data_IF_203948083771
#
_entry.id   IF_203948083771
#
_cell.length_a   1.000
_cell.length_b   1.000
_cell.length_c   1.000
_cell.angle_alpha   90.00
_cell.angle_beta   90.00
_cell.angle_gamma   90.00
#
_symmetry.space_group_name_H-M   'P 1'
#
loop_
_entity.id
_entity.type
_entity.pdbx_description
1 polymer ?
#
# COMPACT_ATOMS: atom_id res chain seq x y z
N UNK A 1 13.43 -22.70 1.03
CA UNK A 1 11.59 -22.21 0.51
C UNK A 1 11.62 -21.07 -0.05
N UNK A 2 10.88 -21.50 -1.25
CA UNK A 2 10.89 -20.17 -2.34
C UNK A 2 10.56 -19.21 -2.23
N UNK A 3 10.86 -18.21 -2.30
CA UNK A 3 10.67 -16.88 -2.07
C UNK A 3 9.98 -16.32 -3.15
N UNK A 4 8.76 -15.46 -3.48
CA UNK A 4 7.86 -14.62 -4.09
C UNK A 4 8.96 -13.21 -4.26
N UNK A 5 9.24 -12.89 -5.57
CA UNK A 5 9.59 -11.67 -5.99
C UNK A 5 8.58 -10.13 -6.10
N UNK A 6 9.00 -9.81 -5.25
CA UNK A 6 8.21 -8.42 -4.98
C UNK A 6 8.55 -7.69 -5.83
N UNK A 7 7.87 -6.50 -6.21
CA UNK A 7 8.24 -5.22 -6.83
C UNK A 7 7.28 -4.20 -5.32
N UNK A 8 7.80 -3.09 -5.89
CA UNK A 8 7.67 -1.66 -4.51
C UNK A 8 7.32 -0.73 -5.47
N UNK A 9 6.01 -0.74 -5.96
CA UNK A 9 5.44 0.80 -6.73
C UNK A 9 5.24 1.74 -5.67
N UNK A 10 5.68 3.25 -5.97
CA UNK A 10 6.08 4.06 -5.59
C UNK A 10 7.00 4.20 -4.24
N UNK A 11 8.00 2.76 -4.44
CA UNK A 11 9.34 2.86 -2.85
C UNK A 11 9.50 4.05 -2.83
N UNK A 12 10.19 5.01 -3.36
CA UNK A 12 10.39 6.47 -2.89
C UNK A 12 9.33 7.21 -1.66
N UNK A 13 8.72 7.30 -1.93
CA UNK A 13 7.50 8.04 -0.83
C UNK A 13 7.40 7.24 0.26
N UNK A 14 7.29 8.06 1.52
CA UNK A 14 7.00 7.29 2.70
C UNK A 14 6.59 5.58 2.97
N UNK A 15 5.41 5.28 2.65
CA UNK A 15 5.19 4.12 2.55
C UNK A 15 5.57 3.02 1.84
N UNK A 16 6.74 3.44 0.78
CA UNK A 16 7.23 2.71 0.34
C UNK A 16 8.47 2.54 0.64
N UNK A 17 8.85 3.22 1.58
CA UNK A 17 10.44 3.28 1.82
C UNK A 17 10.00 2.50 3.68
N UNK A 18 9.01 2.24 3.94
CA UNK A 18 8.45 1.71 4.69
C UNK A 18 8.20 -0.08 4.85
N UNK A 19 7.89 -0.09 3.26
CA UNK A 19 8.02 -1.46 2.62
C UNK A 19 9.01 -2.14 2.51
N UNK A 20 10.56 -1.25 2.18
CA UNK A 20 11.33 -1.98 1.75
C UNK A 20 12.24 -1.82 3.08
N UNK A 21 12.14 -1.44 4.03
CA UNK A 21 12.22 -1.81 5.68
C UNK A 21 11.69 -3.00 6.18
N UNK A 22 10.41 -3.30 6.22
CA UNK A 22 9.45 -4.40 6.39
C UNK A 22 9.88 -5.41 6.07
N UNK A 23 10.38 -5.68 4.14
CA UNK A 23 10.31 -6.91 3.47
C UNK A 23 12.10 -7.62 2.99
N UNK A 24 13.09 -6.37 4.33
CA UNK A 24 14.74 -6.45 3.63
C UNK A 24 14.76 -7.87 4.19
N UNK A 25 14.15 -8.93 4.95
CA UNK A 25 14.85 -9.70 5.55
C UNK A 25 13.43 -10.43 5.50
N UNK A 26 12.59 -10.77 4.70
CA UNK A 26 10.69 -11.45 4.80
C UNK A 26 11.17 -12.78 4.55
N UNK A 27 10.55 -13.88 5.18
CA UNK A 27 11.16 -15.27 4.81
C UNK A 27 10.44 -15.85 3.71
N UNK A 28 9.37 -15.01 2.93
CA UNK A 28 8.66 -15.73 1.80
C UNK A 28 8.95 -14.08 0.89
N UNK A 29 9.22 -13.25 0.96
CA UNK A 29 9.42 -12.46 0.04
C UNK A 29 10.79 -11.84 0.05
N UNK A 30 10.92 -11.68 -1.49
CA UNK A 30 12.56 -11.08 -2.28
C UNK A 30 12.40 -9.80 -2.55
N UNK A 31 12.45 -8.18 -1.98
CA UNK A 31 12.64 -6.98 -3.39
C UNK A 31 13.39 -7.55 -4.13
N UNK A 32 12.54 -7.41 -5.38
CA UNK A 32 13.40 -7.56 -6.66
C UNK A 32 13.37 -6.20 -7.67
N UNK A 33 12.12 -5.76 -7.54
CA UNK A 33 12.30 -4.11 -8.37
C UNK A 33 11.85 -3.12 -7.15
N UNK A 34 12.51 -2.20 -7.67
CA UNK A 34 11.63 -0.48 -6.91
C UNK A 34 11.50 0.43 -8.33
N UNK A 35 10.43 0.83 -8.25
CA UNK A 35 9.47 1.74 -8.96
C UNK A 35 8.90 2.95 -8.46
N UNK A 36 9.30 4.11 -9.24
CA UNK A 36 8.88 5.44 -8.54
C UNK A 36 8.22 6.18 -9.95
N UNK A 37 8.07 7.64 -9.83
CA UNK A 37 7.91 8.28 -10.67
C UNK A 37 9.43 8.39 -11.78
N UNK A 38 8.86 9.05 -12.88
CA UNK A 38 9.81 9.51 -13.94
C UNK A 38 11.43 10.13 -13.85
N UNK A 39 10.81 10.97 -12.46
CA UNK A 39 12.09 11.64 -11.99
C UNK A 39 13.32 11.12 -11.32
N UNK A 40 12.81 10.09 -10.51
CA UNK A 40 13.73 8.97 -10.00
C UNK A 40 13.75 7.54 -10.97
N UNK A 41 13.43 7.46 -11.81
CA UNK A 41 13.74 6.59 -13.03
C UNK A 41 15.28 7.11 -12.74
N UNK A 42 16.05 5.07 -13.37
CA UNK A 42 17.59 5.32 -13.82
C UNK A 42 18.63 5.30 -12.71
N UNK A 43 18.08 6.08 -11.19
CA UNK A 43 19.19 6.02 -10.62
C UNK A 43 19.03 4.79 -9.45
N UNK A 44 20.25 4.71 -8.71
CA UNK A 44 20.32 3.41 -7.84
C UNK A 44 18.95 3.76 -6.43
N UNK A 45 18.39 3.37 -5.86
CA UNK A 45 17.19 3.18 -4.74
C UNK A 45 17.72 4.50 -3.90
N UNK A 46 19.26 3.97 -3.04
CA UNK A 46 19.75 5.15 -1.84
C UNK A 46 20.01 5.93 -2.58
N UNK A 47 20.34 6.81 -3.72
CA UNK A 47 20.96 7.65 -3.99
C UNK A 47 19.28 8.31 -5.05
N UNK A 48 18.17 7.56 -5.01
CA UNK A 48 16.25 8.19 -5.33
C UNK A 48 16.13 8.35 -4.44
N UNK A 49 16.30 7.80 -2.74
CA UNK A 49 15.73 8.40 -1.60
C UNK A 49 16.44 9.49 -0.42
N UNK A 50 18.19 9.62 -1.08
CA UNK A 50 18.99 10.72 -0.35
C UNK A 50 18.30 12.16 -0.30
N UNK A 51 18.64 12.16 0.98
CA UNK A 51 17.85 14.10 1.59
C UNK A 51 16.41 13.30 2.01
N UNK A 52 15.53 12.43 1.77
CA UNK A 52 14.39 12.46 1.65
C UNK A 52 13.74 10.93 2.41
N UNK A 53 14.69 10.33 2.76
CA UNK A 53 15.23 9.15 3.73
C UNK A 53 13.55 9.51 5.02
N UNK A 54 12.70 8.81 5.23
CA UNK A 54 11.80 9.17 6.12
C UNK A 54 11.91 8.30 7.65
N UNK A 55 13.15 7.60 7.81
CA UNK A 55 13.35 6.41 8.99
C UNK A 55 15.00 7.14 9.46
N UNK A 56 15.07 8.48 10.20
CA UNK A 56 16.10 8.93 10.84
C UNK A 56 17.13 7.40 11.86
N UNK A 57 18.06 7.08 11.78
CA UNK A 57 18.45 5.98 12.42
C UNK A 57 18.34 4.78 12.07
N UNK A 58 17.55 5.07 10.99
CA UNK A 58 17.34 3.58 9.77
C UNK A 58 18.14 3.47 9.02
N UNK A 59 19.20 2.77 8.24
CA UNK A 59 19.96 2.62 7.22
C UNK A 59 19.32 2.31 5.93
N UNK A 60 19.33 2.94 4.68
CA UNK A 60 18.66 2.12 3.90
C UNK A 60 19.23 0.97 3.30
N UNK A 61 18.16 -0.54 3.14
CA UNK A 61 18.84 -1.72 3.33
C UNK A 61 19.43 -1.65 2.00
N UNK A 62 20.84 -2.26 2.21
CA UNK A 62 21.82 -2.44 1.57
C UNK A 62 21.65 -2.80 0.08
N UNK A 63 21.01 -4.52 0.21
CA UNK A 63 20.25 -5.06 -0.99
C UNK A 63 19.09 -4.16 -2.01
N UNK A 64 18.23 -3.64 -1.40
CA UNK A 64 17.82 -2.87 -1.99
C UNK A 64 17.98 -1.24 -2.29
N UNK A 65 19.05 -0.82 -1.44
CA UNK A 65 19.51 0.08 -2.21
C UNK A 65 20.41 0.38 -3.39
N UNK A 66 20.83 -1.17 -3.71
CA UNK A 66 21.41 -1.27 -4.84
C UNK A 66 20.41 -1.32 -6.50
N UNK A 67 19.18 -1.70 -5.89
CA UNK A 67 18.35 -1.87 -7.34
C UNK A 67 17.99 -0.63 -7.91
N UNK A 68 18.31 -0.46 -9.12
CA UNK A 68 17.55 0.50 -10.23
C UNK A 68 16.37 1.00 -10.07
N UNK A 69 16.00 2.10 -9.87
CA UNK A 69 14.48 2.77 -9.60
C UNK A 69 13.75 2.83 -11.11
N UNK A 70 13.08 1.96 -11.23
CA UNK A 70 12.41 2.04 -12.64
C UNK A 70 11.56 3.10 -13.06
N UNK A 71 11.32 2.99 -13.94
CA UNK A 71 9.54 4.47 -13.70
C UNK A 71 8.70 3.48 -13.51
N UNK A 72 7.12 3.76 -12.72
CA UNK A 72 6.32 2.39 -12.43
C UNK A 72 5.24 2.60 -13.87
N UNK A 73 5.47 3.38 -14.52
CA UNK A 73 4.61 4.04 -15.76
C UNK A 73 4.85 2.75 -16.56
N UNK A 74 6.17 1.98 -16.36
CA UNK A 74 7.03 0.96 -17.76
C UNK A 74 6.41 -0.36 -17.33
N UNK A 75 5.28 -0.58 -16.77
CA UNK A 75 4.47 -1.88 -16.77
C UNK A 75 5.37 -3.50 -16.99
N UNK A 76 5.36 -2.98 -17.90
CA UNK A 76 6.26 -4.30 -18.97
C UNK A 76 8.00 -4.57 -18.06
N UNK A 77 8.18 -3.43 -18.35
CA UNK A 77 9.87 -3.94 -17.44
C UNK A 77 10.35 -4.05 -15.36
N UNK A 78 8.82 -3.47 -15.34
CA UNK A 78 8.11 -4.24 -13.55
C UNK A 78 8.05 -5.65 -13.79
N UNK A 79 6.98 -5.63 -14.92
CA UNK A 79 6.28 -7.33 -14.62
C UNK A 79 7.29 -8.23 -14.60
N UNK A 80 8.18 -8.38 -15.44
CA UNK A 80 9.79 -9.27 -16.13
C UNK A 80 10.17 -10.01 -14.51
N UNK A 81 10.30 -8.74 -13.86
CA UNK A 81 11.02 -8.86 -12.64
C UNK A 81 10.23 -9.32 -11.08
N UNK A 82 9.12 -9.38 -11.22
CA UNK A 82 8.41 -9.74 -9.93
C UNK A 82 7.07 -10.80 -11.03
N UNK A 83 6.95 -11.47 -8.95
CA UNK A 83 5.27 -12.48 -9.34
C UNK A 83 4.24 -11.51 -8.68
N UNK A 84 4.46 -10.32 -7.82
CA UNK A 84 3.52 -9.54 -7.51
C UNK A 84 4.43 -8.42 -6.97
N UNK A 85 2.89 -7.12 -6.86
CA UNK A 85 3.37 -5.77 -6.23
C UNK A 85 3.09 -5.45 -5.20
N UNK A 86 3.41 -4.89 -4.28
CA UNK A 86 3.37 -3.81 -3.38
C UNK A 86 2.99 -2.22 -4.21
N UNK A 87 1.41 -1.67 -4.06
CA UNK A 87 1.60 -0.14 -4.52
C UNK A 87 1.39 1.06 -3.59
N UNK A 88 1.76 2.05 -3.59
CA UNK A 88 2.05 2.88 -2.89
C UNK A 88 2.17 4.16 -3.46
N UNK A 89 1.75 5.03 -4.60
CA UNK A 89 1.91 5.80 -5.30
C UNK A 89 1.40 6.72 -4.59
N UNK A 90 1.50 8.21 -4.77
CA UNK A 90 0.93 9.04 -4.75
C UNK A 90 0.40 10.06 -5.96
N UNK A 91 -0.97 10.10 -5.89
CA UNK A 91 -1.24 10.77 -7.67
C UNK A 91 -2.99 10.36 -7.50
N UNK A 92 -3.57 11.48 -8.09
CA UNK A 92 -4.74 11.44 -8.72
C UNK A 92 -5.51 9.94 -8.69
N UNK A 93 -6.85 9.83 -7.87
CA UNK A 93 -7.39 8.47 -8.02
C UNK A 93 -8.08 7.84 -9.01
N UNK A 94 -8.02 8.35 -10.24
CA UNK A 94 -7.94 7.80 -11.71
C UNK A 94 -6.41 7.52 -12.33
N UNK A 95 -5.77 8.26 -11.69
CA UNK A 95 -4.42 7.81 -12.64
C UNK A 95 -3.79 6.41 -11.82
N UNK A 96 -4.31 6.68 -10.36
CA UNK A 96 -3.56 5.37 -9.45
C UNK A 96 -4.44 3.78 -10.05
N UNK A 97 -6.16 3.88 -10.18
CA UNK A 97 -6.75 3.26 -10.75
C UNK A 97 -6.19 2.36 -12.49
N UNK A 98 -5.92 3.06 -12.90
CA UNK A 98 -5.85 3.26 -14.42
C UNK A 98 -4.05 2.54 -14.30
N UNK A 99 -3.49 2.83 -13.37
CA UNK A 99 -1.93 2.48 -13.28
C UNK A 99 -2.00 0.91 -12.82
N UNK A 100 -2.88 0.89 -11.28
CA UNK A 100 -2.98 -0.65 -10.59
C UNK A 100 -3.74 -1.56 -12.09
N UNK A 101 -4.84 -1.36 -12.68
CA UNK A 101 -5.33 -2.05 -13.89
C UNK A 101 -4.05 -2.25 -15.08
N UNK A 102 -3.31 -1.71 -15.13
CA UNK A 102 -2.63 -2.07 -16.04
C UNK A 102 -1.41 -2.99 -15.87
N UNK A 103 -0.81 -2.73 -14.47
CA UNK A 103 -0.50 -3.94 -14.01
C UNK A 103 -1.00 -5.39 -13.93
N UNK A 104 -2.26 -5.30 -13.37
CA UNK A 104 -3.44 -6.42 -13.12
C UNK A 104 -3.14 -7.09 -14.85
N UNK A 105 -3.81 -6.25 -15.94
CA UNK A 105 -3.67 -6.71 -17.27
C UNK A 105 -2.73 -7.33 -17.81
N UNK A 106 -1.30 -6.73 -17.02
CA UNK A 106 0.26 -7.82 -16.99
C UNK A 106 -0.03 -8.83 -16.35
N UNK A 107 -0.79 -9.48 -16.10
CA UNK A 107 -0.88 -10.61 -15.20
C UNK A 107 0.30 -10.32 -14.06
N UNK A 108 0.18 -9.40 -13.34
CA UNK A 108 0.56 -8.99 -12.01
C UNK A 108 0.02 -8.63 -10.97
N UNK A 109 -0.36 -9.03 -10.01
CA UNK A 109 -1.33 -9.24 -8.86
C UNK A 109 -0.18 -7.68 -7.89
N UNK A 110 -1.49 -7.44 -7.69
CA UNK A 110 -1.51 -5.51 -6.54
C UNK A 110 -2.27 -5.29 -5.58
N UNK A 111 -1.23 -5.42 -4.77
CA UNK A 111 -1.50 -5.50 -3.33
C UNK A 111 -1.36 -3.74 -2.94
N UNK A 112 -2.68 -3.29 -3.13
CA UNK A 112 -2.72 -1.87 -2.77
C UNK A 112 -2.61 -1.35 -1.51
N UNK A 113 -2.08 -0.44 -1.19
CA UNK A 113 -1.98 0.65 0.08
C UNK A 113 -2.85 1.81 -0.39
N UNK A 114 -3.27 2.05 -1.67
CA UNK A 114 -4.00 3.40 -1.99
C UNK A 114 -5.63 3.23 -1.71
N UNK A 115 -6.22 4.38 -1.66
CA UNK A 115 -7.68 4.17 -1.58
C UNK A 115 -8.29 3.98 -2.59
N UNK A 116 -7.82 4.38 -3.88
CA UNK A 116 -8.55 4.50 -5.15
C UNK A 116 -9.47 3.51 -5.80
N UNK A 117 -9.47 2.32 -5.45
CA UNK A 117 -9.82 1.01 -5.70
C UNK A 117 -10.95 0.56 -4.68
N UNK A 118 -11.18 1.03 -3.52
CA UNK A 118 -11.84 0.87 -2.36
C UNK A 118 -13.04 0.41 -2.43
N UNK A 119 -13.70 1.02 -3.44
CA UNK A 119 -15.18 1.48 -3.80
C UNK A 119 -15.15 0.51 -4.97
N UNK A 120 -14.20 -0.22 -5.82
CA UNK A 120 -14.44 -0.88 -6.81
C UNK A 120 -15.25 -2.10 -6.78
N UNK A 121 -16.04 -2.48 -7.01
CA UNK A 121 -17.31 -3.92 -6.47
C UNK A 121 -16.59 -4.83 -6.58
N UNK A 122 -15.52 -5.44 -7.32
CA UNK A 122 -15.00 -6.35 -7.82
C UNK A 122 -13.32 -6.04 -7.13
N UNK A 123 -13.02 -5.20 -6.52
CA UNK A 123 -11.86 -5.07 -5.96
C UNK A 123 -12.05 -5.33 -4.46
N UNK A 124 -11.09 -6.81 -3.49
CA UNK A 124 -11.55 -7.35 -2.27
C UNK A 124 -10.52 -5.89 -1.75
N UNK A 125 -11.26 -5.66 -0.31
CA UNK A 125 -10.87 -4.50 0.70
C UNK A 125 -10.55 -6.02 1.43
N UNK A 126 -9.33 -5.99 1.76
CA UNK A 126 -8.90 -7.38 2.97
C UNK A 126 -8.22 -6.73 4.31
N UNK A 127 -8.77 -7.37 5.40
CA UNK A 127 -7.80 -7.75 6.59
C UNK A 127 -8.04 -9.28 6.69
N UNK A 128 -6.92 -10.01 5.95
CA UNK A 128 -6.93 -11.34 5.52
C UNK A 128 -7.09 -12.27 6.51
N UNK A 129 -7.02 -11.98 7.86
CA UNK A 129 -7.19 -12.75 9.43
C UNK A 129 -9.08 -12.57 9.31
N UNK A 130 -9.69 -11.73 8.75
CA UNK A 130 -11.14 -11.37 9.22
C UNK A 130 -12.41 -11.33 8.09
N UNK A 131 -11.42 -11.09 6.92
CA UNK A 131 -12.33 -11.08 5.71
C UNK A 131 -11.86 -12.00 4.80
N UNK A 132 -10.54 -12.81 4.69
CA UNK A 132 -10.58 -13.60 3.74
C UNK A 132 -11.20 -14.14 2.89
N UNK A 133 -12.48 -13.97 2.93
CA UNK A 133 -13.13 -14.82 1.80
C UNK A 133 -13.85 -13.74 1.19
N UNK A 134 -13.71 -12.23 1.63
CA UNK A 134 -13.83 -11.61 0.10
C UNK A 134 -13.20 -11.36 -0.79
N UNK A 135 -12.04 -12.29 -1.21
CA UNK A 135 -11.12 -12.42 -2.29
C UNK A 135 -11.77 -12.92 -3.40
N UNK A 136 -12.92 -13.85 -3.08
CA UNK A 136 -13.88 -14.68 -4.11
C UNK A 136 -14.35 -13.77 -5.32
N UNK A 137 -14.36 -12.16 -4.69
CA UNK A 137 -14.53 -11.63 -6.08
C UNK A 137 -13.58 -11.11 -6.99
N UNK A 138 -12.19 -11.65 -6.65
CA UNK A 138 -11.17 -11.42 -7.56
C UNK A 138 -11.55 -12.39 -8.87
N UNK A 139 -12.33 -13.01 -9.00
CA UNK A 139 -13.04 -13.85 -10.01
C UNK A 139 -13.62 -13.36 -10.94
N UNK A 140 -14.43 -12.33 -10.28
CA UNK A 140 -15.58 -11.75 -11.22
C UNK A 140 -14.55 -10.63 -11.79
N UNK A 141 -13.43 -9.82 -10.91
CA UNK A 141 -12.29 -9.01 -11.36
C UNK A 141 -11.69 -9.55 -12.66
N UNK A 142 -11.46 -10.75 -12.58
CA UNK A 142 -10.63 -11.06 -13.80
C UNK A 142 -11.13 -11.19 -14.58
N UNK A 143 -12.29 -11.81 -14.81
CA UNK A 143 -13.13 -11.37 -15.81
C UNK A 143 -13.26 -10.34 -16.81
N UNK A 144 -13.86 -8.97 -15.64
CA UNK A 144 -13.81 -8.05 -15.99
C UNK A 144 -12.69 -7.42 -17.08
N UNK A 145 -11.60 -7.61 -16.57
CA UNK A 145 -10.21 -7.48 -16.87
C UNK A 145 -9.48 -8.12 -18.01
N UNK A 146 -10.11 -9.15 -17.94
CA UNK A 146 -9.56 -10.31 -19.18
C UNK A 146 -8.41 -10.91 -18.48
N UNK A 147 -8.15 -11.20 -17.21
CA UNK A 147 -6.54 -11.84 -16.80
C UNK A 147 -7.01 -13.28 -16.01
N UNK A 148 -5.47 -13.84 -16.29
CA UNK A 148 -5.80 -15.08 -15.54
C UNK A 148 -5.24 -14.92 -13.91
N UNK A 149 -4.01 -14.39 -13.60
CA UNK A 149 -3.41 -14.35 -12.37
C UNK A 149 -3.47 -12.85 -12.28
N UNK A 150 -3.63 -11.83 -13.22
CA UNK A 150 -3.34 -10.32 -12.57
C UNK A 150 -5.06 -10.19 -11.71
N UNK A 151 -4.87 -9.60 -10.81
CA UNK A 151 -5.87 -8.94 -9.90
C UNK A 151 -5.46 -7.64 -8.96
N UNK A 152 -6.37 -6.73 -8.77
CA UNK A 152 -6.30 -5.76 -7.50
C UNK A 152 -6.31 -6.30 -6.36
N UNK A 153 -6.10 -6.30 -5.39
CA UNK A 153 -6.52 -5.99 -3.82
C UNK A 153 -6.31 -5.22 -2.95
N UNK A 154 -6.91 -4.47 -2.05
CA UNK A 154 -6.47 -2.97 -1.05
C UNK A 154 -6.87 -3.52 0.24
N UNK A 155 -5.98 -2.42 0.92
CA UNK A 155 -5.95 -2.85 2.33
C UNK A 155 -7.12 -1.89 2.79
N UNK A 156 -7.99 -1.86 4.10
CA UNK A 156 -8.53 -1.04 4.43
C UNK A 156 -8.07 0.26 4.64
N UNK A 157 -8.43 1.11 5.68
CA UNK A 157 -8.54 2.34 6.58
C UNK A 157 -6.99 1.88 7.25
N UNK A 158 -6.13 3.00 7.63
CA UNK A 158 -5.48 2.88 8.36
C UNK A 158 -5.69 2.57 9.78
N UNK A 159 -6.95 3.35 10.35
CA UNK A 159 -7.88 3.32 11.52
C UNK A 159 -8.17 2.30 11.95
N UNK A 160 -9.40 1.93 10.51
CA UNK A 160 -9.85 0.58 10.76
C UNK A 160 -8.71 -0.94 11.31
N UNK A 161 -7.69 -0.66 10.51
CA UNK A 161 -6.09 -2.28 10.92
C UNK A 161 -6.29 -2.24 12.13
N UNK A 162 -5.91 -0.98 12.74
CA UNK A 162 -5.74 -0.90 14.06
C UNK A 162 -6.50 -1.48 15.14
N UNK A 163 -7.72 -1.07 15.22
CA UNK A 163 -9.30 -1.38 16.29
C UNK A 163 -9.86 -2.91 15.56
N UNK A 164 -9.77 -2.87 14.52
CA UNK A 164 -11.02 -4.23 13.93
C UNK A 164 -10.11 -5.30 14.22
N UNK A 165 -9.09 -5.55 14.31
CA UNK A 165 -8.48 -7.11 14.17
C UNK A 165 -8.21 -7.77 15.73
N UNK A 166 -8.45 -6.28 16.54
CA UNK A 166 -8.97 -6.18 18.37
C UNK A 166 -9.92 -6.62 19.26
N UNK A 167 -10.87 -6.05 17.69
CA UNK A 167 -12.46 -6.33 18.04
C UNK A 167 -12.74 -7.46 18.00
N UNK A 168 -12.28 -8.42 16.59
CA UNK A 168 -12.35 -9.67 15.76
C UNK A 168 -13.22 -10.62 16.90
N UNK A 169 -12.10 -10.77 17.80
CA UNK A 169 -11.97 -12.29 19.01
C UNK A 169 -13.41 -11.90 19.67
N UNK A 170 -13.47 -10.82 19.82
CA UNK A 170 -14.27 -10.46 20.79
C UNK A 170 -16.16 -10.87 19.94
N UNK A 171 -16.18 -10.70 19.10
CA UNK A 171 -17.63 -11.31 18.21
C UNK A 171 -18.46 -12.42 18.73
N UNK A 172 -17.36 -13.39 19.74
CA UNK A 172 -18.73 -14.63 20.25
C UNK A 172 -19.42 -13.59 21.83
N UNK A 173 -18.99 -12.25 21.73
CA UNK A 173 -19.79 -11.85 22.92
C UNK A 173 -20.69 -10.71 22.30
N UNK A 174 -20.84 -10.88 21.38
CA UNK A 174 -21.97 -10.13 20.11
C UNK A 174 -21.93 -8.91 20.96
N UNK A 175 -20.90 -8.15 20.38
CA UNK A 175 -21.06 -6.46 20.44
C UNK A 175 -22.04 -6.01 19.51
N UNK A 176 -22.77 -4.74 20.56
CA UNK A 176 -23.75 -4.34 19.88
C UNK A 176 -23.26 -2.75 19.47
N UNK A 177 -22.96 -2.44 20.16
CA UNK A 177 -21.93 -0.93 19.65
C UNK A 177 -20.48 -0.30 19.86
N UNK A 178 -19.81 0.13 18.98
CA UNK A 178 -18.78 0.41 19.53
C UNK A 178 -18.26 1.68 19.07
N UNK A 179 -17.44 2.92 20.02
CA UNK A 179 -17.09 4.01 20.20
C UNK A 179 -15.67 4.08 19.64
N UNK A 180 -15.27 4.85 18.65
CA UNK A 180 -13.49 5.17 18.20
C UNK A 180 -13.46 5.95 18.81
N UNK A 181 -12.43 6.48 19.23
CA UNK A 181 -11.26 7.57 19.05
C UNK A 181 -10.32 7.54 18.76
N UNK A 182 -9.38 8.04 17.72
CA UNK A 182 -8.21 8.12 16.82
C UNK A 182 -7.74 9.28 16.96
N UNK A 183 -6.33 8.94 17.20
CA UNK A 183 -5.17 9.88 17.47
C UNK A 183 -4.07 9.70 16.15
N UNK A 184 -4.00 10.67 15.00
CA UNK A 184 -3.17 10.24 13.80
C UNK A 184 -1.86 11.06 13.69
N UNK A 185 -1.54 10.24 13.72
CA UNK A 185 0.04 10.63 13.32
C UNK A 185 0.44 11.65 11.98
N UNK A 186 0.70 12.75 11.72
CA UNK A 186 0.87 13.71 10.27
C UNK A 186 1.23 12.88 9.47
N UNK A 187 2.45 11.94 9.73
CA UNK A 187 2.77 11.14 8.78
C UNK A 187 1.63 10.07 8.09
N UNK A 188 0.32 10.19 8.36
CA UNK A 188 -0.62 9.36 7.77
C UNK A 188 -1.17 10.24 7.16
N UNK A 189 -1.20 11.43 6.72
CA UNK A 189 -1.29 12.76 5.46
C UNK A 189 -0.06 13.15 4.68
N UNK A 190 0.76 12.11 4.77
CA UNK A 190 2.08 12.64 3.80
C UNK A 190 2.89 13.67 4.41
N UNK A 191 2.17 14.41 5.77
CA UNK A 191 2.98 15.50 5.71
C UNK A 191 4.53 15.32 6.71
N UNK A 192 5.05 16.00 7.43
CA UNK A 192 6.09 16.27 8.33
C UNK A 192 6.27 17.96 9.29
N UNK A 193 6.27 17.70 10.12
CA UNK A 193 6.75 19.16 10.63
C UNK A 193 7.23 20.60 10.14
N UNK A 194 8.26 19.93 9.33
CA UNK A 194 8.79 20.93 8.30
C UNK A 194 7.54 21.46 7.72
N UNK A 195 6.63 20.64 6.62
CA UNK A 195 5.75 20.99 6.02
C UNK A 195 4.59 21.83 6.83
N UNK A 196 4.52 21.68 7.58
CA UNK A 196 3.21 21.66 8.70
C UNK A 196 3.63 22.12 10.16
N UNK A 197 4.13 22.99 10.37
CA UNK A 197 4.85 23.67 11.65
C UNK A 197 3.91 23.67 12.68
N UNK A 198 2.82 23.99 12.38
CA UNK A 198 1.90 24.40 13.49
C UNK A 198 1.23 23.13 14.01
N UNK A 199 1.32 22.19 13.69
CA UNK A 199 1.26 20.84 14.15
C UNK A 199 2.39 20.15 15.34
N UNK A 200 3.42 21.32 15.40
CA UNK A 200 4.47 20.88 16.70
C UNK A 200 3.39 21.19 17.71
N UNK A 201 3.61 20.45 18.80
CA UNK A 201 2.71 20.48 19.81
C UNK A 201 0.98 21.10 20.13
N UNK A 202 1.04 20.38 18.98
CA UNK A 202 -0.55 20.83 18.67
C UNK A 202 -1.41 19.65 18.02
N UNK A 203 -2.70 19.58 18.08
CA UNK A 203 -3.74 18.40 17.56
C UNK A 203 -4.64 19.70 17.01
N UNK A 204 -4.96 18.50 15.70
CA UNK A 204 -6.13 19.01 14.71
C UNK A 204 -7.43 18.36 15.39
N UNK A 205 -8.25 18.63 15.70
CA UNK A 205 -9.51 18.05 16.49
C UNK A 205 -10.68 17.45 15.43
N UNK A 206 -10.16 17.28 14.38
CA UNK A 206 -11.16 16.74 12.62
C UNK A 206 -9.87 16.56 11.64
N UNK A 207 -10.31 14.91 11.36
CA UNK A 207 -10.18 14.83 9.89
C UNK A 207 -11.13 14.60 9.01
N UNK A 208 -10.88 15.47 7.81
CA UNK A 208 -12.26 15.39 7.02
C UNK A 208 -11.91 14.47 6.34
N UNK A 209 -13.94 13.77 6.03
CA UNK A 209 -13.69 12.32 5.20
C UNK A 209 -13.41 11.68 5.85
N UNK A 210 -12.67 11.29 7.49
CA UNK A 210 -12.25 10.08 8.49
C UNK A 210 -13.70 9.39 8.14
N UNK A 211 -14.55 9.60 8.84
CA UNK A 211 -16.05 9.22 9.28
C UNK A 211 -16.56 8.26 8.03
N UNK A 212 -16.39 8.79 7.01
CA UNK A 212 -17.09 7.73 5.69
C UNK A 212 -15.77 6.94 5.32
N UNK A 213 -14.59 7.35 5.82
CA UNK A 213 -13.86 6.14 5.55
C UNK A 213 -13.68 4.84 6.29
N UNK A 214 -13.99 5.42 7.63
CA UNK A 214 -14.16 4.03 8.76
C UNK A 214 -15.30 3.20 8.29
N UNK A 215 -16.36 3.51 7.43
CA UNK A 215 -17.56 3.09 7.35
C UNK A 215 -17.42 1.86 6.47
N UNK A 216 -16.25 1.73 5.84
CA UNK A 216 -16.57 0.87 4.27
C UNK A 216 -15.75 -0.41 4.53
N UNK A 217 -15.71 -0.64 6.12
CA UNK A 217 -15.77 -2.56 6.17
C UNK A 217 -16.80 -3.10 5.79
N UNK A 218 -16.72 -4.08 5.23
CA UNK A 218 -17.50 -4.79 4.74
C UNK A 218 -17.00 -6.13 5.75
N UNK A 219 -17.71 -6.56 7.15
CA UNK A 219 -16.99 -7.71 8.17
C UNK A 219 -18.04 -8.91 7.88
#
# INVERSE_FOLDING_TARGET
>A
MQQYRVGIIGATGMVGQRFTLLLKEHPWFKVTCVAASSRSAGKPYAEAVAGRWAFPGTPVPPAIGRLTVLDAADVESVARQVDFVFCAVDMKKEEIRALEERYAKAEVPVISNNSANRHTPDVPMLIPEINGAHAAVIEAQRRRLGTRAGFIAVKPNCSIQSYVPALWPLLDFEPKAVTVCTYQAISGAGKTFERWPEMVDNVIPYIGGEDEKLSLIHI
#
